data_IF_813217640917
#
_entry.id   IF_813217640917
#
_cell.length_a   1.000
_cell.length_b   1.000
_cell.length_c   1.000
_cell.angle_alpha   90.00
_cell.angle_beta   90.00
_cell.angle_gamma   90.00
#
_symmetry.space_group_name_H-M   'P 1'
#
loop_
_entity.id
_entity.type
_entity.pdbx_description
1 polymer ?
#
# COMPACT_ATOMS: atom_id res chain seq x y z
N UNK A 1 2.38 24.35 -17.09
CA UNK A 1 3.17 24.06 -15.99
C UNK A 1 2.10 22.51 -16.05
N UNK A 2 2.64 21.54 -16.65
CA UNK A 2 2.14 20.18 -16.81
C UNK A 2 2.28 19.45 -15.45
N UNK A 3 1.32 19.87 -14.54
CA UNK A 3 1.42 18.25 -13.44
C UNK A 3 1.46 17.11 -13.96
N UNK A 4 2.55 16.44 -14.41
CA UNK A 4 3.05 15.34 -14.13
C UNK A 4 2.61 14.52 -12.68
N UNK A 5 1.55 14.28 -12.64
CA UNK A 5 0.77 13.85 -11.48
C UNK A 5 1.57 11.86 -11.94
N UNK A 6 3.03 11.82 -11.31
CA UNK A 6 3.56 10.58 -11.29
C UNK A 6 2.36 9.59 -10.93
N UNK A 7 2.29 8.54 -11.46
CA UNK A 7 1.15 7.38 -11.39
C UNK A 7 1.49 6.44 -10.06
N UNK A 8 0.74 7.24 -9.13
CA UNK A 8 0.87 6.13 -7.81
C UNK A 8 0.52 5.13 -7.93
N UNK A 9 -0.79 4.32 -9.00
CA UNK A 9 -0.38 3.10 -9.13
C UNK A 9 -0.41 2.34 -10.18
N UNK A 10 0.34 3.06 -11.38
CA UNK A 10 0.48 2.24 -12.63
C UNK A 10 1.81 0.90 -12.60
N UNK A 11 2.52 0.89 -11.31
CA UNK A 11 3.06 -0.78 -10.99
C UNK A 11 2.35 -1.54 -10.21
N UNK A 12 0.97 -1.13 -9.74
CA UNK A 12 0.11 -2.25 -8.96
C UNK A 12 -0.55 -2.69 -9.53
N UNK A 13 -0.72 -4.15 -9.62
CA UNK A 13 -1.32 -4.85 -10.14
C UNK A 13 -2.61 -4.98 -9.99
N UNK A 14 -3.83 -5.28 -10.94
CA UNK A 14 -5.32 -5.54 -10.56
C UNK A 14 -5.77 -6.93 -9.61
N UNK A 15 -6.21 -7.05 -9.15
CA UNK A 15 -6.64 -8.07 -8.15
C UNK A 15 -6.62 -9.94 -9.25
N UNK A 16 -6.84 -9.59 -10.66
CA UNK A 16 -7.17 -10.71 -11.34
C UNK A 16 -5.37 -10.97 -11.79
N UNK A 17 -5.11 -9.61 -12.13
CA UNK A 17 -3.57 -9.51 -12.38
C UNK A 17 -2.42 -10.24 -11.07
N UNK A 18 -2.97 -9.79 -10.01
CA UNK A 18 -1.80 -10.77 -8.86
C UNK A 18 -2.42 -12.08 -8.50
N UNK A 19 -3.64 -12.41 -8.54
CA UNK A 19 -3.83 -13.67 -9.26
C UNK A 19 -3.17 -14.66 -9.94
N UNK A 20 -2.79 -14.10 -11.11
CA UNK A 20 -2.11 -14.52 -12.50
C UNK A 20 -0.59 -14.52 -12.15
N UNK A 21 -0.04 -13.68 -11.63
CA UNK A 21 1.29 -13.77 -10.81
C UNK A 21 1.52 -14.74 -9.97
N UNK A 22 0.83 -14.14 -8.77
CA UNK A 22 1.42 -14.85 -7.24
C UNK A 22 0.29 -16.72 -7.16
N UNK A 23 -0.32 -16.81 -8.18
CA UNK A 23 -1.71 -18.35 -8.21
C UNK A 23 -2.58 -17.99 -7.14
N UNK A 24 -3.20 -18.80 -6.95
CA UNK A 24 -4.77 -18.60 -6.28
C UNK A 24 -4.66 -18.58 -4.78
N UNK A 25 -3.48 -18.99 -3.71
CA UNK A 25 -3.09 -18.92 -2.92
C UNK A 25 -3.43 -17.47 -2.53
N UNK A 26 -3.57 -16.59 -2.55
CA UNK A 26 -3.73 -15.30 -2.07
C UNK A 26 -5.09 -14.77 -1.35
N UNK A 27 -4.74 -14.83 -0.58
CA UNK A 27 -5.95 -14.04 1.18
C UNK A 27 -6.20 -12.59 0.48
N UNK A 28 -6.98 -12.53 0.28
CA UNK A 28 -7.52 -11.09 -0.08
C UNK A 28 -8.13 -10.83 1.17
N UNK A 29 -7.63 -9.37 1.82
CA UNK A 29 -7.99 -9.25 3.14
C UNK A 29 -9.03 -7.71 2.71
N UNK A 30 -8.99 -7.48 1.35
CA UNK A 30 -9.94 -6.37 1.45
C UNK A 30 -9.57 -5.19 0.89
N UNK A 31 -9.83 -3.75 1.09
CA UNK A 31 -9.16 -2.42 0.83
C UNK A 31 -9.23 -1.82 2.20
N UNK A 32 -7.71 -1.12 2.52
CA UNK A 32 -7.58 -0.62 3.46
C UNK A 32 -7.02 0.44 3.40
N UNK A 33 -7.36 2.07 4.08
CA UNK A 33 -7.34 3.36 4.25
C UNK A 33 -6.35 3.64 4.84
N UNK A 34 -5.14 4.60 4.79
CA UNK A 34 -3.71 5.17 5.57
C UNK A 34 -5.03 6.31 6.36
N UNK A 35 -4.96 5.74 7.64
CA UNK A 35 -5.23 6.46 8.73
C UNK A 35 -4.72 7.26 10.21
N UNK A 36 -3.06 6.79 9.78
CA UNK A 36 -2.19 7.52 10.21
C UNK A 36 -0.66 7.24 9.78
N UNK A 37 0.18 8.11 9.71
CA UNK A 37 1.48 8.15 8.98
C UNK A 37 2.43 8.83 10.21
N UNK A 38 3.78 8.04 10.75
CA UNK A 38 4.66 8.51 11.47
C UNK A 38 5.87 8.52 10.35
N UNK A 39 6.65 9.77 10.88
CA UNK A 39 7.71 10.11 9.65
C UNK A 39 9.17 10.14 10.94
N UNK A 40 8.94 10.30 12.28
CA UNK A 40 10.03 10.14 13.17
C UNK A 40 10.97 9.07 13.72
N UNK A 41 11.37 8.74 14.75
CA UNK A 41 12.48 8.15 14.97
C UNK A 41 11.77 6.39 14.67
N UNK A 42 10.89 6.35 14.27
CA UNK A 42 10.31 4.95 14.04
C UNK A 42 9.04 5.35 13.27
N UNK A 43 9.57 5.31 11.62
CA UNK A 43 8.52 5.59 10.77
C UNK A 43 7.60 4.53 10.56
N UNK A 44 5.77 4.85 10.31
CA UNK A 44 5.57 3.81 10.22
C UNK A 44 4.09 4.05 10.15
N UNK A 45 2.93 3.39 9.58
CA UNK A 45 1.68 3.33 8.82
C UNK A 45 1.07 2.97 9.52
N UNK A 46 -0.39 3.26 9.68
CA UNK A 46 -1.14 2.20 10.19
C UNK A 46 -2.59 2.25 9.10
N UNK A 47 -2.93 1.26 8.86
CA UNK A 47 -4.03 0.93 7.43
C UNK A 47 -4.55 0.42 8.14
N UNK A 48 -6.29 0.83 8.12
CA UNK A 48 -7.57 0.52 8.54
C UNK A 48 -8.76 -0.47 7.43
N UNK A 49 -9.32 -1.44 7.53
CA UNK A 49 -10.18 -1.35 6.66
C UNK A 49 -11.75 -1.86 7.19
N UNK A 50 -12.55 -1.92 6.06
CA UNK A 50 -14.26 -1.68 6.82
C UNK A 50 -14.59 -2.54 7.91
N UNK A 51 -13.58 -3.40 8.06
CA UNK A 51 -14.12 -4.02 9.37
C UNK A 51 -13.45 -3.58 10.52
N UNK A 52 -13.18 -2.35 10.69
CA UNK A 52 -12.56 -1.36 11.54
C UNK A 52 -11.16 -2.44 11.86
N UNK A 53 -10.52 -3.37 11.33
CA UNK A 53 -8.83 -3.80 11.80
C UNK A 53 -7.99 -2.76 11.21
N UNK A 54 -6.94 -3.10 12.08
CA UNK A 54 -5.94 -2.17 11.99
C UNK A 54 -4.40 -2.85 11.94
N UNK A 55 -3.81 -2.47 10.94
CA UNK A 55 -2.60 -3.33 10.88
C UNK A 55 -1.33 -2.19 10.60
N UNK A 56 -0.39 -2.59 10.68
CA UNK A 56 0.94 -1.39 11.27
C UNK A 56 2.08 -2.39 10.30
N UNK A 57 2.58 -0.92 9.58
CA UNK A 57 3.78 -1.34 9.11
C UNK A 57 4.53 -0.36 9.06
N UNK A 58 6.02 -0.86 8.82
CA UNK A 58 7.09 -0.14 8.98
C UNK A 58 6.73 0.73 7.68
N UNK A 59 7.97 1.96 7.55
CA UNK A 59 7.88 2.95 6.17
C UNK A 59 9.77 3.06 5.96
N UNK A 60 10.00 3.06 4.91
CA UNK A 60 10.98 3.68 4.55
C UNK A 60 10.86 5.08 3.86
N UNK A 61 11.65 6.12 5.00
CA UNK A 61 10.90 7.69 4.33
C UNK A 61 12.42 7.86 3.25
N UNK A 62 11.38 8.15 2.00
CA UNK A 62 12.21 8.49 0.64
C UNK A 62 12.66 10.18 0.86
N UNK A 63 11.22 10.54 1.04
CA UNK A 63 11.62 12.42 1.28
C UNK A 63 10.61 12.63 2.24
N UNK A 64 10.91 13.50 3.51
CA UNK A 64 10.41 13.93 4.25
C UNK A 64 9.63 15.17 4.08
N UNK A 65 10.31 15.98 3.29
CA UNK A 65 9.16 16.97 2.96
C UNK A 65 7.76 17.31 2.00
N UNK A 66 8.50 16.04 0.67
CA UNK A 66 7.29 15.81 0.34
C UNK A 66 6.51 14.70 0.63
N UNK A 67 6.55 14.25 2.10
CA UNK A 67 5.95 13.17 2.68
C UNK A 67 5.86 11.97 1.68
N UNK A 68 7.03 11.55 0.77
CA UNK A 68 7.68 10.20 0.22
C UNK A 68 8.26 9.32 0.47
N UNK A 69 7.01 8.06 0.91
CA UNK A 69 7.61 6.80 1.30
C UNK A 69 7.04 5.71 0.81
N UNK A 70 8.05 4.53 1.24
CA UNK A 70 7.39 3.23 0.68
C UNK A 70 7.32 2.06 1.90
N UNK A 71 6.64 1.32 1.22
CA UNK A 71 6.10 0.22 2.62
C UNK A 71 7.07 -1.61 2.08
N UNK A 72 8.36 -1.95 2.47
CA UNK A 72 8.87 -2.51 1.84
C UNK A 72 8.52 -3.93 2.67
N UNK A 73 7.51 -3.85 3.37
CA UNK A 73 7.00 -5.93 3.67
C UNK A 73 5.78 -5.70 2.54
N UNK A 74 5.16 -4.24 2.08
CA UNK A 74 4.10 -4.86 0.90
C UNK A 74 5.06 -4.82 -0.46
N UNK A 75 4.78 -6.31 -1.63
CA UNK A 75 5.14 -5.87 -2.43
C UNK A 75 3.82 -5.28 -3.93
N UNK A 76 4.61 -4.68 -4.73
CA UNK A 76 4.04 -3.85 -5.54
C UNK A 76 2.99 -2.63 -4.84
N UNK A 77 3.51 -2.20 -3.60
CA UNK A 77 2.67 -1.49 -2.84
C UNK A 77 3.05 0.21 -3.69
N UNK A 78 1.95 1.04 -3.62
CA UNK A 78 1.63 2.28 -4.14
C UNK A 78 3.04 3.04 -4.14
N UNK A 79 3.35 3.98 -4.99
CA UNK A 79 4.38 5.31 -4.54
C UNK A 79 3.25 5.84 -4.09
N UNK A 80 4.06 7.38 -3.96
CA UNK A 80 3.63 8.57 -3.48
C UNK A 80 2.09 8.46 -2.38
N UNK A 81 2.09 7.35 -1.69
CA UNK A 81 1.32 7.02 -0.60
C UNK A 81 0.97 8.76 0.38
N UNK A 82 -0.27 9.32 0.47
CA UNK A 82 -0.80 10.13 1.03
C UNK A 82 -1.72 9.40 2.40
N UNK A 83 -2.03 10.88 3.55
CA UNK A 83 -3.37 10.58 4.40
C UNK A 83 -4.16 10.31 3.65
N UNK A 84 -5.43 9.29 3.98
CA UNK A 84 -6.53 8.88 2.85
C UNK A 84 -6.66 8.24 1.82
N UNK A 85 -5.03 8.12 1.34
CA UNK A 85 -5.32 7.30 0.28
C UNK A 85 -5.62 5.97 0.41
N UNK A 86 -6.32 4.61 -0.30
CA UNK A 86 -6.62 3.25 0.27
C UNK A 86 -5.97 2.33 -1.37
N UNK A 87 -5.69 1.24 -0.93
CA UNK A 87 -5.68 0.36 -1.60
C UNK A 87 -6.03 -0.73 -1.45
N UNK A 88 -6.02 -2.21 -2.21
CA UNK A 88 -6.18 -3.35 -1.60
C UNK A 88 -4.91 -3.88 -1.11
N UNK A 89 -5.21 -5.00 -0.28
CA UNK A 89 -3.84 -5.65 0.82
C UNK A 89 -4.44 -7.42 0.80
N UNK A 90 -3.37 -7.84 0.17
CA UNK A 90 -3.50 -9.46 0.19
C UNK A 90 -2.37 -9.96 0.65
N UNK A 91 -2.72 -10.64 1.19
CA UNK A 91 -1.98 -11.73 2.01
C UNK A 91 -1.29 -12.90 1.18
N UNK A 92 0.09 -13.68 1.06
CA UNK A 92 0.38 -14.78 0.86
C UNK A 92 1.29 -15.71 1.51
N UNK A 93 1.49 -15.92 2.82
CA UNK A 93 2.20 -16.73 3.83
C UNK A 93 2.38 -15.57 4.77
N UNK A 94 4.07 -15.16 4.60
CA UNK A 94 4.42 -14.18 5.30
C UNK A 94 4.46 -12.76 4.55
N UNK A 95 4.08 -12.94 3.46
CA UNK A 95 4.41 -11.91 2.42
C UNK A 95 3.11 -11.00 1.85
N UNK A 96 3.29 -9.52 1.80
CA UNK A 96 1.85 -8.53 1.79
C UNK A 96 1.87 -8.24 0.32
N UNK A 97 0.76 -8.27 -0.35
CA UNK A 97 0.90 -7.87 -1.62
C UNK A 97 -0.59 -6.31 -1.90
N UNK A 98 0.09 -5.50 -2.23
CA UNK A 98 -0.62 -4.43 -2.82
C UNK A 98 -1.19 -4.49 -4.32
N UNK A 99 -2.89 -3.97 -3.88
CA UNK A 99 -3.33 -4.41 -5.61
C UNK A 99 -4.52 -3.38 -5.46
N UNK A 100 -4.87 -2.95 -7.15
CA UNK A 100 -5.79 -1.24 -7.00
C UNK A 100 -7.01 -2.16 -7.74
N UNK A 101 -7.94 -1.16 -7.26
CA UNK A 101 -9.46 -1.38 -7.62
C UNK A 101 -9.35 -1.64 -9.12
N UNK A 102 -10.61 -2.62 -10.14
CA UNK A 102 -10.58 -2.13 -11.43
C UNK A 102 -11.35 -1.38 -12.21
#
# INVERSE_FOLDING_TARGET
MQSTVEPKMEYVPTKEELLKIEGEKLDFLGFYQIIKLKFDDQPSITLLNEDQETINFSISVLDKKKQIFSIPAIQFSPQNLQLSDSFGLAKKETHYFAYKKN
#
